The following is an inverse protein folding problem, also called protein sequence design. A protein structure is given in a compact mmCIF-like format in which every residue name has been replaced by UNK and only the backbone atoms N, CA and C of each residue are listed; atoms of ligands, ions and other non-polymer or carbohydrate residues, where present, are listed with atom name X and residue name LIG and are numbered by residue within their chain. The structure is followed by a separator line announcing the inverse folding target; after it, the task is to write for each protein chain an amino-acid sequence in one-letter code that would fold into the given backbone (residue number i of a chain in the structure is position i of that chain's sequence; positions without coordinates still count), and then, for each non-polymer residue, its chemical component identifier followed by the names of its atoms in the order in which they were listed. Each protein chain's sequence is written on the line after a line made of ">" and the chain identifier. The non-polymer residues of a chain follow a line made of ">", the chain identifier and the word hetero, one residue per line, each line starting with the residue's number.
data_IF_874460808710
#
_entry.id   IF_874460808710
#
_cell.length_a   1.000
_cell.length_b   1.000
_cell.length_c   1.000
_cell.angle_alpha   90.00
_cell.angle_beta   90.00
_cell.angle_gamma   90.00
#
_symmetry.space_group_name_H-M   'P 1'
#
loop_
_entity.id
_entity.type
_entity.pdbx_description
1 polymer ?
#
# COMPACT_ATOMS: atom_id res chain seq x y z
N UNK A 1 -16.90 14.34 -3.17
CA UNK A 1 -16.01 13.49 -2.23
C UNK A 1 -14.73 12.86 -2.36
N UNK A 2 -13.90 13.24 -1.35
CA UNK A 2 -12.29 13.26 -2.42
C UNK A 2 -11.71 12.06 -1.78
N UNK A 3 -11.15 11.29 -2.20
CA UNK A 3 -10.09 10.30 -2.61
C UNK A 3 -9.13 10.27 -1.13
N UNK A 4 -9.66 9.26 -0.46
CA UNK A 4 -8.70 9.38 1.06
C UNK A 4 -7.55 8.87 0.56
N UNK A 5 -6.39 9.40 0.76
CA UNK A 5 -5.09 9.53 0.29
C UNK A 5 -4.17 9.72 1.31
N UNK A 6 -4.21 8.76 2.12
CA UNK A 6 -2.81 8.44 3.11
C UNK A 6 -1.45 7.80 3.21
N UNK A 7 -0.60 9.05 3.62
CA UNK A 7 0.57 8.63 3.24
C UNK A 7 1.53 8.53 5.01
N UNK A 8 1.94 7.18 4.49
CA UNK A 8 2.85 6.87 5.91
C UNK A 8 3.94 6.76 5.17
N UNK A 9 5.39 7.59 6.13
CA UNK A 9 6.69 7.68 6.18
C UNK A 9 7.61 6.71 6.73
N UNK A 10 8.62 6.02 6.05
CA UNK A 10 9.14 5.35 6.88
C UNK A 10 10.44 6.34 7.52
N UNK A 11 10.11 6.05 9.38
CA UNK A 11 10.62 5.54 10.45
C UNK A 11 9.83 5.08 10.87
N UNK A 12 8.57 5.37 10.79
CA UNK A 12 7.17 4.36 12.11
C UNK A 12 6.94 3.07 11.78
N UNK A 13 7.80 2.06 10.40
CA UNK A 13 7.94 0.52 10.87
C UNK A 13 6.30 0.33 9.92
N UNK A 14 6.80 -0.84 9.07
CA UNK A 14 5.37 -1.32 8.14
C UNK A 14 4.02 -1.26 8.78
N UNK A 15 4.29 -1.72 10.21
CA UNK A 15 3.21 -1.96 11.29
C UNK A 15 2.13 -0.85 10.99
N UNK A 16 2.54 0.28 10.86
CA UNK A 16 1.83 1.90 10.83
C UNK A 16 1.11 1.67 9.63
N UNK A 17 1.77 1.11 8.13
CA UNK A 17 1.40 1.15 7.07
C UNK A 17 0.26 -0.25 7.00
N UNK A 18 0.73 -1.21 7.43
CA UNK A 18 -0.83 -2.01 7.24
C UNK A 18 -1.29 -1.85 8.09
N UNK A 19 -1.18 -0.91 9.30
CA UNK A 19 -2.83 -0.84 10.10
C UNK A 19 -3.43 0.05 9.44
N UNK A 20 -2.97 1.40 8.60
CA UNK A 20 -3.50 2.51 7.84
C UNK A 20 -3.77 1.52 6.38
N UNK A 21 -3.41 0.47 6.17
CA UNK A 21 -3.94 -0.41 5.24
C UNK A 21 -5.70 -1.01 5.87
N UNK A 22 -5.67 -1.43 6.98
CA UNK A 22 -6.57 -2.29 7.70
C UNK A 22 -7.40 -1.63 7.87
N UNK A 23 -7.17 0.10 8.65
CA UNK A 23 -8.36 1.07 8.97
C UNK A 23 -9.12 1.38 7.73
N UNK A 24 -8.57 1.49 6.33
CA UNK A 24 -9.13 1.87 4.95
C UNK A 24 -9.84 0.25 4.83
N UNK A 25 -9.47 -0.32 4.98
CA UNK A 25 -10.35 -2.00 4.71
C UNK A 25 -11.67 -2.06 5.61
N UNK A 26 -11.87 -1.77 6.84
CA UNK A 26 -12.33 -1.33 7.79
C UNK A 26 -13.60 -0.71 6.83
N UNK A 27 -13.59 0.08 6.13
CA UNK A 27 -14.38 1.25 5.65
C UNK A 27 -14.54 0.82 4.32
N UNK A 28 -14.04 0.26 3.70
CA UNK A 28 -13.59 -0.05 1.66
C UNK A 28 -13.50 -1.59 1.96
N UNK A 29 -14.48 -2.02 0.95
CA UNK A 29 -14.22 -3.25 0.42
C UNK A 29 -13.06 -3.92 -0.05
N UNK A 30 -12.52 -2.41 -0.93
CA UNK A 30 -10.87 -2.95 -1.26
C UNK A 30 -10.50 -1.89 -1.34
N UNK A 31 -8.92 -1.57 -0.90
CA UNK A 31 -7.99 -0.49 -1.21
C UNK A 31 -6.70 -0.76 -2.01
N UNK A 32 -6.43 0.16 -2.54
CA UNK A 32 -5.27 0.26 -3.90
C UNK A 32 -4.08 0.45 -2.37
N UNK A 33 -3.00 0.26 -2.84
CA UNK A 33 -1.84 0.33 -1.99
C UNK A 33 -1.06 0.51 -3.08
N UNK A 34 -0.04 1.57 -2.62
CA UNK A 34 1.27 1.69 -3.26
C UNK A 34 2.66 2.17 -2.71
N UNK A 35 3.69 1.94 -3.03
CA UNK A 35 4.67 1.51 -2.37
C UNK A 35 6.22 2.56 -3.09
N UNK A 36 6.30 3.86 -2.88
CA UNK A 36 7.25 4.67 -3.26
C UNK A 36 9.43 3.92 -2.80
N UNK A 37 9.98 4.06 -3.61
CA UNK A 37 11.68 4.35 -3.34
C UNK A 37 11.62 4.67 -2.15
N UNK A 38 11.28 6.06 -1.54
CA UNK A 38 11.61 6.44 -0.93
C UNK A 38 10.96 6.00 0.34
N UNK A 39 10.16 5.12 0.42
CA UNK A 39 9.60 4.49 1.50
C UNK A 39 8.19 4.87 1.94
N UNK A 40 7.65 5.78 1.30
CA UNK A 40 6.48 6.24 1.27
C UNK A 40 5.32 4.94 1.14
N UNK A 41 4.37 5.21 1.86
CA UNK A 41 3.14 4.46 1.10
C UNK A 41 2.18 5.13 0.77
N UNK A 42 1.10 4.84 -0.12
CA UNK A 42 -0.04 5.51 0.11
C UNK A 42 -1.53 4.02 -0.24
N UNK A 43 -2.42 4.51 0.50
CA UNK A 43 -3.29 3.90 0.19
C UNK A 43 -4.52 4.80 0.02
N UNK A 44 -5.40 4.12 -1.28
CA UNK A 44 -6.70 4.84 -1.66
C UNK A 44 -7.97 3.70 -1.92
N UNK A 45 -9.04 4.25 -2.25
CA UNK A 45 -9.76 3.27 -2.32
C UNK A 45 -9.44 2.41 -3.62
N UNK A 46 -9.39 1.16 -3.98
CA UNK A 46 -9.87 0.39 -5.24
C UNK A 46 -11.24 0.64 -5.99
N UNK A 47 -10.82 1.89 -6.83
CA UNK A 47 -11.79 2.25 -8.27
C UNK A 47 -12.06 1.67 -9.29
N UNK A 48 -13.14 0.64 -9.60
CA UNK A 48 -12.75 -0.42 -10.61
C UNK A 48 -12.07 0.90 -12.11
N UNK A 49 -12.24 1.69 -11.85
CA UNK A 49 -11.92 3.13 -13.62
C UNK A 49 -10.77 3.46 -13.33
N UNK A 50 -9.75 3.33 -11.95
CA UNK A 50 -8.54 3.72 -12.32
C UNK A 50 -7.33 2.59 -12.18
N UNK A 51 -7.40 1.42 -12.26
CA UNK A 51 -6.50 0.38 -12.52
C UNK A 51 -5.74 0.63 -14.02
N UNK A 52 -5.73 0.89 -14.91
CA UNK A 52 -5.04 0.96 -15.90
C UNK A 52 -4.31 2.52 -16.48
N UNK A 53 -4.75 3.30 -15.22
CA UNK A 53 -3.29 4.95 -14.84
C UNK A 53 -2.63 5.12 -14.46
N UNK A 54 -2.20 4.03 -14.12
CA UNK A 54 -0.87 4.42 -12.52
C UNK A 54 0.06 3.73 -13.52
N UNK A 55 1.19 4.89 -12.55
CA UNK A 55 2.45 5.09 -13.15
C UNK A 55 3.44 3.70 -13.00
N UNK A 56 3.65 3.65 -13.88
CA UNK A 56 4.43 1.88 -14.34
C UNK A 56 5.84 2.09 -13.21
N UNK A 57 5.67 1.65 -11.97
CA UNK A 57 6.88 1.36 -10.89
C UNK A 57 6.60 1.43 -9.42
N UNK A 58 5.38 1.61 -9.58
CA UNK A 58 5.17 1.63 -7.42
C UNK A 58 3.95 1.21 -6.96
N UNK A 59 3.24 0.21 -7.78
CA UNK A 59 1.69 -0.70 -7.29
C UNK A 59 2.58 -1.65 -6.42
N UNK A 60 1.60 -1.88 -5.32
CA UNK A 60 2.23 -2.94 -4.78
C UNK A 60 0.65 -4.16 -4.37
N UNK A 61 -0.26 -3.84 -4.55
CA UNK A 61 -1.61 -4.28 -4.41
C UNK A 61 -2.91 -3.94 -4.54
N UNK A 62 -3.86 -4.44 -5.00
CA UNK A 62 -5.60 -4.55 -4.50
C UNK A 62 -5.22 -5.48 -3.48
N UNK A 63 -5.62 -4.92 -1.73
CA UNK A 63 -5.95 -5.72 -0.99
C UNK A 63 -7.50 -5.15 -0.87
N UNK A 64 -8.60 -6.61 -0.89
CA UNK A 64 -9.75 -6.61 -0.15
C UNK A 64 -10.06 -6.88 1.55
N UNK A 65 -10.81 -6.42 1.53
CA UNK A 65 -11.58 -6.27 3.33
C UNK A 65 -11.55 -8.23 3.86
N UNK A 66 -11.48 -8.69 3.10
CA UNK A 66 -10.87 -10.55 3.51
C UNK A 66 -9.44 -10.76 3.45
N UNK A 67 -8.68 -9.76 3.19
CA UNK A 67 -7.49 -9.64 3.29
C UNK A 67 -7.03 -9.78 5.20
N UNK A 68 -6.04 -11.23 4.80
CA UNK A 68 -5.50 -11.23 6.53
C UNK A 68 -4.52 -9.77 6.79
N UNK A 69 -4.46 -9.65 7.89
CA UNK A 69 -3.47 -8.46 8.67
C UNK A 69 -2.10 -9.19 8.13
N UNK A 70 -1.83 -10.27 8.47
CA UNK A 70 -0.38 -10.64 8.68
C UNK A 70 -0.20 -10.75 6.71
N UNK A 71 -0.80 -11.40 5.69
CA UNK A 71 -1.13 -11.37 4.72
C UNK A 71 -0.47 -9.84 3.55
N UNK A 72 -1.22 -9.10 4.55
CA UNK A 72 -0.76 -7.51 4.03
C UNK A 72 0.74 -7.38 4.35
N UNK A 73 0.74 -7.75 5.76
CA UNK A 73 2.45 -7.44 6.46
C UNK A 73 3.08 -7.75 6.00
N UNK A 74 2.97 -9.00 4.99
CA UNK A 74 3.81 -10.10 4.34
C UNK A 74 4.87 -9.79 3.31
N UNK A 75 3.40 -8.73 2.33
CA UNK A 75 3.29 -8.50 0.81
C UNK A 75 3.95 -6.72 1.10
N UNK A 76 3.81 -6.17 2.02
CA UNK A 76 4.62 -4.94 2.10
C UNK A 76 5.80 -5.12 2.25
N UNK A 77 6.47 -5.94 3.55
CA UNK A 77 7.95 -6.19 4.04
C UNK A 77 8.70 -6.87 2.94
N UNK A 78 7.88 -8.06 1.87
CA UNK A 78 8.57 -8.25 0.35
C UNK A 78 8.83 -7.06 -0.05
N UNK A 79 7.53 -6.44 -0.48
CA UNK A 79 8.18 -5.31 -1.38
C UNK A 79 9.40 -4.14 -1.07
N UNK A 80 9.09 -4.00 0.27
CA UNK A 80 9.85 -2.81 1.03
C UNK A 80 11.19 -3.59 0.88
N UNK A 81 11.33 -4.82 1.14
CA UNK A 81 12.67 -5.45 1.13
C UNK A 81 13.27 -5.33 -0.75
N UNK A 82 12.52 -5.40 -1.47
CA UNK A 82 12.98 -5.55 -2.98
C UNK A 82 12.90 -4.39 -3.08
N UNK A 83 12.40 -3.07 -2.99
CA UNK A 83 12.88 -1.61 -2.84
C UNK A 83 14.08 -1.30 -2.68
N UNK A 84 14.17 -1.62 -1.42
CA UNK A 84 15.53 -1.81 -0.47
C UNK A 84 16.88 -2.31 -1.02
N UNK A 85 16.69 -3.17 -1.80
CA UNK A 85 17.89 -3.96 -2.14
C UNK A 85 17.99 -3.29 -3.90
N UNK A 86 16.75 -3.09 -4.43
CA UNK A 86 16.86 -2.29 -5.55
C UNK A 86 17.57 -0.76 -5.09
N UNK A 87 18.23 -0.67 -4.47
CA UNK A 87 18.80 1.18 -4.07
C UNK A 87 20.36 0.66 -3.80
N UNK A 88 20.69 -0.19 -3.71
CA UNK A 88 21.82 -0.42 -2.70
C UNK A 88 22.52 -1.05 -4.30
N UNK A 89 22.26 -0.80 -5.55
CA UNK A 89 23.03 -1.49 -6.79
C UNK A 89 23.65 -0.16 -7.45
#
# INVERSE_FOLDING_TARGET
>A
MAAACMQVRWPHGWEAAAQAVQSHLATQRAVEVYLARDGRLWVRNALKEHANTLPAGWHVGIYRNTAKPEQIEDDLIWHMRELTRAVHV
#
